data_IF_553410950920
#
_entry.id   IF_553410950920
#
_cell.length_a   1.000
_cell.length_b   1.000
_cell.length_c   1.000
_cell.angle_alpha   90.00
_cell.angle_beta   90.00
_cell.angle_gamma   90.00
#
_symmetry.space_group_name_H-M   'P 1'
#
loop_
_entity.id
_entity.type
_entity.pdbx_description
1 polymer ?
#
# COMPACT_ATOMS: atom_id res chain seq x y z
N UNK A 1 36.68 1.61 4.10
CA UNK A 1 36.23 1.02 5.29
C UNK A 1 35.46 0.09 5.32
N UNK A 2 35.12 -0.80 5.76
CA UNK A 2 34.46 -2.03 5.35
C UNK A 2 32.65 -1.65 6.26
N UNK A 3 31.96 -1.16 5.45
CA UNK A 3 30.90 -1.09 5.83
C UNK A 3 30.58 -2.36 6.77
N UNK A 4 29.48 -2.05 8.42
CA UNK A 4 29.18 -2.79 9.01
C UNK A 4 28.39 -2.61 9.30
N UNK A 5 27.04 -3.32 10.14
CA UNK A 5 25.64 -2.62 10.01
C UNK A 5 26.01 -2.10 11.58
N UNK A 6 25.32 -1.24 12.24
CA UNK A 6 25.12 -0.52 13.32
C UNK A 6 24.64 -1.02 14.25
N UNK A 7 25.07 -1.13 15.18
CA UNK A 7 24.84 -1.98 16.49
C UNK A 7 24.04 -1.79 17.54
N UNK A 8 23.49 -1.93 18.29
CA UNK A 8 22.41 -1.37 19.09
C UNK A 8 22.34 -0.24 19.39
N UNK A 9 23.36 0.27 20.49
CA UNK A 9 24.05 1.23 21.08
C UNK A 9 24.19 2.26 20.29
N UNK A 10 24.36 2.37 19.04
CA UNK A 10 24.54 3.35 18.24
C UNK A 10 23.14 3.67 17.69
N UNK A 11 22.66 2.68 17.04
CA UNK A 11 21.42 3.09 16.78
C UNK A 11 20.33 3.61 18.00
N UNK A 12 20.51 3.29 19.16
CA UNK A 12 19.80 4.05 20.43
C UNK A 12 20.61 5.33 20.43
N UNK A 13 21.49 5.56 20.53
CA UNK A 13 22.31 7.02 20.06
C UNK A 13 21.51 7.86 19.12
N UNK A 14 21.76 7.08 17.48
CA UNK A 14 20.66 8.19 16.74
C UNK A 14 19.42 8.44 17.07
N UNK A 15 18.77 7.16 17.05
CA UNK A 15 17.47 7.89 17.50
C UNK A 15 17.49 8.86 18.93
N UNK A 16 18.32 8.87 19.77
CA UNK A 16 18.32 9.82 20.66
C UNK A 16 18.86 11.39 20.45
N UNK A 17 19.88 11.15 19.37
CA UNK A 17 20.46 12.37 18.91
C UNK A 17 18.95 13.55 18.00
N UNK A 18 18.28 12.61 17.22
CA UNK A 18 17.41 13.19 16.56
C UNK A 18 16.07 13.54 17.35
N UNK A 19 16.39 13.16 18.94
CA UNK A 19 14.42 13.72 19.60
C UNK A 19 15.46 14.72 20.41
N UNK A 20 16.64 14.79 20.57
CA UNK A 20 17.06 15.91 21.67
C UNK A 20 17.35 16.86 20.56
N UNK A 21 17.58 16.93 19.05
CA UNK A 21 17.94 17.79 18.25
C UNK A 21 16.37 18.66 17.98
N UNK A 22 15.63 17.80 18.23
CA UNK A 22 13.98 18.46 18.23
C UNK A 22 13.16 19.37 19.26
N UNK A 23 13.57 18.36 20.44
CA UNK A 23 12.74 19.02 21.67
C UNK A 23 14.29 19.28 22.70
N UNK A 24 15.49 20.00 22.72
CA UNK A 24 16.26 19.97 23.20
C UNK A 24 16.37 20.64 24.76
N UNK A 25 15.10 20.61 24.89
CA UNK A 25 14.49 21.23 26.12
C UNK A 25 14.17 20.21 27.23
N UNK A 26 14.03 18.77 26.31
CA UNK A 26 13.84 17.51 27.12
C UNK A 26 14.55 16.48 27.07
N UNK A 27 15.95 17.33 26.62
CA UNK A 27 17.16 16.46 26.74
C UNK A 27 17.40 15.27 27.85
N UNK A 28 17.38 15.90 28.80
CA UNK A 28 17.17 14.86 30.15
C UNK A 28 16.62 13.78 30.38
N UNK A 29 15.59 13.80 30.17
CA UNK A 29 13.96 12.88 30.24
C UNK A 29 14.70 12.07 28.89
N UNK A 30 15.01 12.41 28.02
CA UNK A 30 14.80 11.77 26.41
C UNK A 30 15.73 10.81 27.43
N UNK A 31 17.31 11.28 27.42
CA UNK A 31 18.46 10.39 27.51
C UNK A 31 18.30 9.44 29.13
N UNK A 32 17.32 10.01 30.30
CA UNK A 32 16.98 9.23 31.00
C UNK A 32 16.32 7.63 30.77
N UNK A 33 15.36 8.12 29.46
CA UNK A 33 14.10 6.91 28.93
C UNK A 33 14.98 6.36 28.72
N UNK A 34 15.59 6.52 27.53
CA UNK A 34 16.23 5.53 26.75
C UNK A 34 17.56 4.96 27.46
N UNK A 35 17.96 5.59 28.52
CA UNK A 35 18.90 4.86 29.24
C UNK A 35 18.09 3.55 30.37
N UNK A 36 17.51 4.13 30.73
CA UNK A 36 16.73 3.10 31.58
C UNK A 36 15.76 2.03 30.84
N UNK A 37 15.00 2.46 29.93
CA UNK A 37 13.97 1.78 28.72
C UNK A 37 14.04 1.28 27.68
N UNK A 38 14.98 1.82 27.05
CA UNK A 38 14.92 1.50 25.43
C UNK A 38 16.18 0.59 25.46
N UNK A 39 17.36 0.97 25.81
CA UNK A 39 18.81 0.33 25.63
C UNK A 39 18.37 -1.02 26.59
N UNK A 40 17.98 -1.44 27.71
CA UNK A 40 17.65 -2.61 28.05
C UNK A 40 16.36 -3.53 27.41
N UNK A 41 15.61 -2.67 26.53
CA UNK A 41 14.50 -3.06 25.55
C UNK A 41 13.35 -3.52 26.64
N UNK A 42 13.26 -2.98 27.20
CA UNK A 42 11.94 -3.04 28.28
C UNK A 42 10.96 -2.03 27.34
N UNK A 43 11.05 -1.14 26.67
CA UNK A 43 9.98 -0.20 25.82
C UNK A 43 10.96 0.04 24.46
N UNK A 44 9.95 -0.02 23.47
CA UNK A 44 11.03 0.05 21.82
C UNK A 44 10.06 1.31 21.59
N UNK A 45 10.51 1.91 20.77
CA UNK A 45 10.35 3.28 20.13
C UNK A 45 9.79 2.39 18.20
N UNK A 46 8.87 3.03 17.55
CA UNK A 46 8.39 2.66 16.67
C UNK A 46 8.96 2.11 15.42
N UNK A 47 9.35 1.00 14.93
CA UNK A 47 10.04 0.31 14.38
C UNK A 47 10.93 1.49 12.97
N UNK A 48 9.78 2.11 12.77
CA UNK A 48 10.14 3.21 11.68
C UNK A 48 11.17 4.29 12.22
N UNK A 49 10.73 5.04 13.67
CA UNK A 49 11.90 5.80 14.45
C UNK A 49 12.79 5.00 14.55
N UNK A 50 13.60 4.12 14.44
CA UNK A 50 14.25 2.99 14.99
C UNK A 50 15.21 3.11 13.57
N UNK A 51 14.79 3.14 12.94
CA UNK A 51 14.95 2.19 11.10
C UNK A 51 15.37 3.40 10.38
N UNK A 52 14.52 4.29 10.59
CA UNK A 52 14.78 6.02 9.95
C UNK A 52 15.45 7.08 10.64
N UNK A 53 15.79 7.24 11.57
CA UNK A 53 15.99 8.02 12.82
C UNK A 53 17.26 8.59 12.25
N UNK A 54 17.29 10.46 12.40
CA UNK A 54 18.38 10.95 11.92
C UNK A 54 17.96 11.29 10.38
N UNK A 55 18.77 11.85 9.15
CA UNK A 55 18.75 12.38 8.30
C UNK A 55 17.89 12.20 7.39
N UNK A 56 17.09 10.83 7.42
CA UNK A 56 15.83 10.35 6.78
C UNK A 56 14.52 11.01 6.91
N UNK A 57 14.31 11.26 8.50
CA UNK A 57 13.42 11.39 8.99
C UNK A 57 13.64 12.86 9.42
N UNK A 58 14.71 13.54 9.81
CA UNK A 58 14.61 14.89 9.72
C UNK A 58 14.32 15.97 7.78
N UNK A 59 14.72 14.70 7.05
CA UNK A 59 13.81 15.15 5.58
C UNK A 59 12.25 15.27 5.21
N UNK A 60 12.10 14.09 5.90
CA UNK A 60 10.89 13.80 5.40
C UNK A 60 10.09 13.10 6.76
N UNK A 61 9.18 14.00 7.20
CA UNK A 61 9.02 13.33 8.92
C UNK A 61 7.85 12.43 8.97
N UNK A 62 7.11 12.11 7.68
CA UNK A 62 6.17 11.13 7.62
C UNK A 62 6.82 9.63 7.63
N UNK A 63 8.04 9.42 7.76
CA UNK A 63 8.37 8.25 8.07
C UNK A 63 9.19 7.64 9.29
N UNK A 64 8.47 8.40 9.81
CA UNK A 64 8.67 8.02 11.45
C UNK A 64 7.15 6.79 11.67
N UNK A 65 6.45 7.19 11.16
CA UNK A 65 5.15 6.01 10.98
C UNK A 65 5.25 5.60 9.93
N UNK A 66 4.79 3.91 10.66
CA UNK A 66 4.70 2.92 10.61
C UNK A 66 3.73 2.37 9.24
N UNK A 67 2.48 3.18 9.62
CA UNK A 67 1.07 2.88 8.90
C UNK A 67 0.77 4.73 8.38
N UNK A 68 -0.36 4.48 7.85
CA UNK A 68 -1.49 5.46 7.42
C UNK A 68 -2.76 4.96 6.86
N UNK A 69 -3.73 5.57 7.12
CA UNK A 69 -5.63 5.29 6.43
C UNK A 69 -5.57 6.80 5.66
N UNK A 70 -6.26 6.34 4.21
CA UNK A 70 -6.97 7.44 3.42
C UNK A 70 -7.59 6.79 2.79
N UNK A 71 -9.20 7.78 2.45
CA UNK A 71 -10.18 7.30 1.71
C UNK A 71 -9.63 7.65 0.25
N UNK A 72 -10.00 7.16 -0.57
CA UNK A 72 -9.82 7.48 -2.08
C UNK A 72 -10.73 8.34 -2.56
N UNK A 73 -10.92 9.67 -2.02
CA UNK A 73 -12.27 10.74 -2.34
C UNK A 73 -11.58 11.62 -3.13
N UNK A 74 -10.26 11.51 -3.16
CA UNK A 74 -9.73 12.82 -4.30
C UNK A 74 -8.04 11.95 -4.94
N UNK A 75 -8.08 12.77 -6.17
CA UNK A 75 -6.86 12.66 -7.13
C UNK A 75 -5.81 12.08 -6.15
N UNK A 76 -5.43 13.28 -5.73
CA UNK A 76 -4.43 13.28 -5.21
C UNK A 76 -4.37 11.90 -4.03
N UNK A 77 -5.19 11.37 -4.02
CA UNK A 77 -4.31 10.46 -2.62
C UNK A 77 -3.93 9.16 -3.40
N UNK A 78 -4.02 9.26 -4.96
CA UNK A 78 -3.22 8.22 -5.44
C UNK A 78 -1.54 8.39 -5.39
N UNK A 79 -1.21 9.17 -5.37
CA UNK A 79 0.07 9.68 -5.67
C UNK A 79 0.57 10.37 -4.35
N UNK A 80 -0.47 10.26 -3.59
CA UNK A 80 -0.21 10.85 -1.85
C UNK A 80 0.34 8.87 -1.28
N UNK A 81 -0.48 8.01 -2.07
CA UNK A 81 -0.17 6.63 -1.68
C UNK A 81 1.19 6.15 -1.85
N UNK A 82 1.28 6.19 -3.55
CA UNK A 82 2.96 6.33 -3.66
C UNK A 82 4.13 6.78 -3.19
N UNK A 83 3.78 7.99 -2.41
CA UNK A 83 4.91 8.66 -1.57
C UNK A 83 4.99 8.15 -0.56
N UNK A 84 3.90 7.40 0.42
CA UNK A 84 3.68 6.95 1.39
C UNK A 84 4.47 5.76 1.70
N UNK A 85 4.08 4.68 0.33
CA UNK A 85 4.76 3.49 0.19
C UNK A 85 6.45 3.31 -0.26
N UNK A 86 6.45 4.32 -0.91
CA UNK A 86 8.21 4.52 -1.15
C UNK A 86 8.49 5.10 -0.05
N UNK A 87 8.10 5.98 1.15
CA UNK A 87 8.69 6.38 2.68
C UNK A 87 9.00 5.18 2.96
N UNK A 88 7.76 3.84 3.04
CA UNK A 88 8.38 2.61 4.25
C UNK A 88 6.34 2.36 4.84
N UNK A 89 5.76 3.95 4.60
CA UNK A 89 4.79 3.49 5.23
C UNK A 89 3.69 2.59 4.77
N UNK A 90 3.02 1.56 5.64
CA UNK A 90 2.16 0.81 5.10
C UNK A 90 1.06 1.56 4.79
N UNK A 91 0.06 1.81 4.00
CA UNK A 91 -1.51 2.06 3.65
C UNK A 91 -2.58 1.43 3.83
N UNK A 92 -3.48 1.60 4.87
CA UNK A 92 -4.41 1.33 4.54
C UNK A 92 -5.45 2.20 4.09
N UNK A 93 -6.21 1.68 3.04
CA UNK A 93 -7.22 2.90 2.00
C UNK A 93 -8.49 2.27 2.20
N UNK A 94 -9.97 3.02 1.66
CA UNK A 94 -11.51 2.54 1.49
C UNK A 94 -11.55 2.94 0.36
N UNK A 95 -12.17 2.32 -0.73
CA UNK A 95 -12.90 2.18 -1.87
C UNK A 95 -14.43 2.40 -1.83
N UNK A 96 -14.75 2.75 -0.62
CA UNK A 96 -16.44 2.70 -0.18
C UNK A 96 -16.75 3.35 -1.25
N UNK A 97 -18.03 3.40 -1.87
CA UNK A 97 -18.75 3.96 -2.73
C UNK A 97 -18.81 5.43 -2.11
N UNK A 98 -18.89 5.65 -0.70
CA UNK A 98 -19.43 7.14 -0.08
C UNK A 98 -17.54 7.98 -0.45
N UNK A 99 -16.89 6.94 -0.96
CA UNK A 99 -15.51 7.85 -0.71
C UNK A 99 -15.64 7.93 -2.48
N UNK A 100 -15.12 6.84 -3.02
CA UNK A 100 -14.75 6.68 -4.58
C UNK A 100 -16.00 8.01 -5.57
N UNK A 101 -17.02 7.85 -4.91
CA UNK A 101 -18.33 8.86 -5.69
C UNK A 101 -17.73 10.52 -5.57
N UNK A 102 -16.78 10.87 -4.50
CA UNK A 102 -16.11 12.10 -4.53
C UNK A 102 -15.18 12.33 -5.76
N UNK A 103 -14.84 11.40 -6.12
CA UNK A 103 -13.53 11.26 -7.19
C UNK A 103 -14.36 12.49 -7.94
N UNK A 104 -13.97 13.19 -8.98
CA UNK A 104 -14.38 13.74 -10.44
C UNK A 104 -14.83 13.07 -11.52
N UNK A 105 -15.66 13.54 -12.42
CA UNK A 105 -15.29 12.56 -13.39
C UNK A 105 -14.52 12.81 -14.74
N UNK A 106 -14.10 11.76 -15.16
CA UNK A 106 -13.25 11.74 -16.00
C UNK A 106 -13.46 12.53 -17.36
N UNK A 107 -12.25 12.93 -17.69
CA UNK A 107 -12.34 14.00 -19.12
C UNK A 107 -11.31 13.14 -19.86
N UNK A 108 -11.46 13.50 -21.62
CA UNK A 108 -10.81 13.53 -22.25
C UNK A 108 -9.39 14.56 -22.16
N UNK A 109 -8.27 13.48 -21.98
CA UNK A 109 -6.87 14.25 -22.22
C UNK A 109 -7.14 15.66 -23.20
N UNK A 110 -6.65 16.91 -23.03
CA UNK A 110 -6.32 17.85 -23.99
C UNK A 110 -5.93 17.50 -25.07
N UNK A 111 -5.77 18.14 -26.33
CA UNK A 111 -5.03 17.57 -27.00
C UNK A 111 -3.22 17.71 -27.38
N UNK A 112 -2.74 17.31 -27.92
CA UNK A 112 -0.86 17.50 -28.00
C UNK A 112 -0.17 17.18 -26.79
N UNK A 113 0.94 16.76 -26.68
CA UNK A 113 1.58 16.26 -25.64
C UNK A 113 3.19 17.08 -25.04
N UNK A 114 3.47 17.01 -23.86
CA UNK A 114 4.55 17.89 -23.53
C UNK A 114 5.66 17.03 -22.88
N UNK A 115 6.91 17.19 -22.95
CA UNK A 115 7.68 16.34 -22.16
C UNK A 115 7.43 16.51 -21.05
N UNK A 116 7.95 15.48 -20.34
CA UNK A 116 7.81 15.75 -18.19
C UNK A 116 8.87 14.78 -17.82
N UNK A 117 9.99 15.72 -17.12
CA UNK A 117 11.11 15.19 -17.20
C UNK A 117 10.67 14.00 -15.24
N UNK A 118 10.94 12.89 -15.09
CA UNK A 118 10.81 13.03 -13.88
C UNK A 118 11.48 12.62 -12.80
N UNK A 119 11.58 13.05 -11.42
CA UNK A 119 12.90 13.61 -10.61
C UNK A 119 13.26 12.19 -9.89
N UNK A 120 13.98 12.19 -9.21
CA UNK A 120 14.84 11.00 -8.87
C UNK A 120 15.14 10.89 -7.33
N UNK A 121 13.72 10.73 -7.33
CA UNK A 121 13.47 11.10 -5.47
C UNK A 121 11.72 10.46 -5.56
N UNK A 122 11.40 10.11 -4.15
CA UNK A 122 9.97 9.73 -3.93
C UNK A 122 8.96 10.38 -4.74
N UNK A 123 8.86 11.86 -4.37
CA UNK A 123 8.31 13.17 -4.64
C UNK A 123 8.04 12.73 -6.03
N UNK A 124 9.37 12.79 -6.78
CA UNK A 124 9.02 13.01 -8.49
C UNK A 124 8.41 11.39 -8.73
N UNK A 125 8.83 10.63 -8.45
CA UNK A 125 7.54 9.11 -8.78
C UNK A 125 6.18 9.67 -8.26
N UNK A 126 5.47 10.12 -7.53
CA UNK A 126 4.71 10.81 -6.85
C UNK A 126 4.37 11.56 -7.41
N UNK A 127 4.72 12.80 -8.35
CA UNK A 127 4.80 13.57 -9.50
C UNK A 127 4.13 13.01 -10.61
N UNK A 128 5.00 12.32 -11.44
CA UNK A 128 4.65 11.25 -12.40
C UNK A 128 3.05 11.07 -12.57
N UNK A 129 2.94 10.19 -11.58
CA UNK A 129 1.33 9.67 -11.34
C UNK A 129 0.58 10.81 -11.10
N UNK A 130 0.92 12.25 -10.09
CA UNK A 130 -0.03 13.39 -10.06
C UNK A 130 -0.03 14.00 -11.75
N UNK A 131 1.00 14.05 -12.47
CA UNK A 131 0.36 14.59 -13.71
C UNK A 131 -0.10 13.93 -14.68
N UNK A 132 0.34 12.21 -14.77
CA UNK A 132 -1.00 11.69 -15.78
C UNK A 132 -2.37 11.75 -14.81
N UNK A 133 -2.42 11.60 -13.53
CA UNK A 133 -3.99 11.58 -13.40
C UNK A 133 -5.01 13.40 -13.35
N UNK A 134 -4.35 14.11 -13.59
CA UNK A 134 -4.29 15.68 -13.93
C UNK A 134 -4.49 15.79 -15.43
N UNK A 135 -4.23 14.78 -16.52
CA UNK A 135 -4.48 14.69 -18.05
C UNK A 135 -6.01 14.10 -17.86
N UNK A 136 -6.62 13.26 -17.12
CA UNK A 136 -7.65 12.52 -17.22
C UNK A 136 -8.77 13.02 -16.27
N UNK A 137 -8.37 13.71 -15.13
CA UNK A 137 -9.16 14.27 -14.05
C UNK A 137 -9.58 15.76 -14.41
N UNK A 138 -8.28 16.55 -14.75
CA UNK A 138 -8.60 18.42 -15.34
C UNK A 138 -8.73 18.22 -16.85
N UNK A 139 -8.73 17.07 -17.38
CA UNK A 139 -8.36 17.79 -19.05
C UNK A 139 -7.23 17.98 -19.18
N UNK A 140 -6.36 17.96 -19.27
CA UNK A 140 -4.89 18.14 -19.07
C UNK A 140 -4.30 17.66 -20.43
N UNK A 141 -3.15 18.43 -21.21
CA UNK A 141 -2.57 17.38 -21.98
C UNK A 141 -1.92 16.27 -21.96
N UNK A 142 -1.99 15.02 -22.31
CA UNK A 142 -1.02 13.88 -21.89
C UNK A 142 0.16 13.88 -21.60
N UNK A 143 1.05 13.89 -20.39
CA UNK A 143 2.87 13.96 -20.60
C UNK A 143 3.18 12.66 -21.37
N UNK A 144 4.49 13.21 -22.25
CA UNK A 144 5.59 12.18 -22.52
C UNK A 144 6.63 12.53 -21.23
N UNK A 145 6.66 10.91 -21.04
CA UNK A 145 7.34 10.98 -19.36
C UNK A 145 9.14 10.81 -20.38
N UNK A 146 9.60 11.37 -19.57
CA UNK A 146 11.17 11.22 -19.99
C UNK A 146 11.96 11.02 -18.42
N UNK A 147 12.22 9.69 -18.75
CA UNK A 147 13.25 8.79 -17.05
C UNK A 147 14.43 9.57 -17.13
N UNK A 148 15.02 9.79 -18.17
CA UNK A 148 16.73 9.92 -18.09
C UNK A 148 17.28 10.79 -17.18
N UNK A 149 16.77 11.01 -15.72
CA UNK A 149 16.74 11.62 -14.77
C UNK A 149 16.91 10.62 -13.89
N UNK A 150 16.02 9.04 -13.96
CA UNK A 150 16.25 8.37 -12.22
C UNK A 150 17.26 7.42 -12.82
N UNK A 151 18.27 7.16 -11.42
CA UNK A 151 19.23 6.49 -11.46
C UNK A 151 19.20 5.06 -11.76
N UNK A 152 20.20 4.49 -12.80
CA UNK A 152 20.36 3.39 -13.36
C UNK A 152 19.72 1.81 -12.15
N UNK A 153 19.25 1.05 -12.46
CA UNK A 153 18.89 -0.42 -11.24
C UNK A 153 20.46 -0.81 -10.65
N UNK A 154 20.03 -0.57 -9.74
CA UNK A 154 21.21 -1.38 -8.78
C UNK A 154 22.19 -0.51 -8.20
N UNK A 155 22.04 0.92 -8.64
CA UNK A 155 22.45 2.33 -7.67
C UNK A 155 22.08 2.26 -6.26
N UNK A 156 23.36 2.77 -5.43
CA UNK A 156 22.92 2.55 -4.00
C UNK A 156 21.78 3.59 -3.66
N UNK A 157 20.73 3.24 -2.69
CA UNK A 157 19.68 4.43 -1.84
C UNK A 157 20.82 4.82 -0.81
N UNK A 158 20.97 6.09 -1.14
CA UNK A 158 21.65 6.73 0.41
C UNK A 158 21.11 6.69 1.70
N UNK A 159 19.48 7.39 1.46
CA UNK A 159 18.73 7.74 3.03
C UNK A 159 17.98 6.83 3.50
N UNK A 160 18.08 5.40 2.28
CA UNK A 160 17.02 4.20 2.97
C UNK A 160 17.72 2.81 2.71
N UNK A 161 18.74 2.69 2.29
CA UNK A 161 19.59 1.59 1.96
C UNK A 161 19.02 0.73 1.03
N UNK A 162 19.94 -0.12 0.60
CA UNK A 162 18.98 -1.24 -0.45
C UNK A 162 19.76 -0.47 -2.28
N UNK A 163 19.07 -0.84 -3.08
CA UNK A 163 19.54 -0.68 -4.29
C UNK A 163 18.23 0.07 -4.91
N UNK A 164 18.35 0.52 -5.86
CA UNK A 164 17.43 1.60 -6.79
C UNK A 164 16.75 0.42 -7.81
N UNK A 165 15.97 0.57 -7.92
CA UNK A 165 15.11 -0.43 -9.21
C UNK A 165 15.23 0.11 -10.61
N UNK A 166 15.61 1.36 -10.35
CA UNK A 166 16.00 1.47 -11.88
C UNK A 166 14.09 2.31 -12.40
N UNK A 167 14.35 2.88 -13.57
CA UNK A 167 13.03 3.62 -13.85
C UNK A 167 11.81 2.60 -14.53
N UNK A 168 12.25 1.24 -14.80
CA UNK A 168 11.38 0.45 -15.54
C UNK A 168 10.05 0.06 -14.46
N UNK A 169 10.07 0.13 -13.13
CA UNK A 169 9.15 -0.11 -12.32
C UNK A 169 8.04 0.84 -12.59
N UNK A 170 8.35 2.40 -13.07
CA UNK A 170 7.33 3.98 -12.45
C UNK A 170 6.69 3.32 -13.89
N UNK A 171 7.94 3.33 -15.18
CA UNK A 171 7.48 3.65 -16.23
C UNK A 171 6.11 2.51 -16.65
N UNK A 172 6.07 1.26 -16.13
CA UNK A 172 5.50 -0.07 -16.46
C UNK A 172 4.16 0.31 -15.63
N UNK A 173 4.03 0.93 -14.26
CA UNK A 173 3.04 1.64 -13.80
C UNK A 173 1.82 2.50 -14.01
N UNK A 174 2.83 3.36 -14.75
CA UNK A 174 1.80 4.58 -15.63
C UNK A 174 1.67 3.93 -16.82
N UNK A 175 1.93 3.45 -17.26
CA UNK A 175 1.61 2.77 -18.59
C UNK A 175 -0.04 1.87 -17.95
N UNK A 176 0.08 1.28 -17.09
CA UNK A 176 -1.14 0.72 -16.38
C UNK A 176 -1.80 1.10 -16.02
N UNK A 177 -1.46 2.57 -14.84
CA UNK A 177 -2.93 3.55 -14.73
C UNK A 177 -3.10 4.12 -15.93
N UNK A 178 -2.66 4.36 -16.86
CA UNK A 178 -3.64 4.80 -18.01
C UNK A 178 -4.26 3.79 -19.07
N UNK A 179 -4.04 2.72 -18.98
CA UNK A 179 -4.53 1.96 -19.50
C UNK A 179 -6.31 1.46 -18.77
N UNK A 180 -6.26 1.52 -17.00
CA UNK A 180 -7.33 1.54 -16.28
C UNK A 180 -8.09 2.80 -16.89
N UNK A 181 -7.81 4.23 -16.32
CA UNK A 181 -8.50 5.45 -16.76
C UNK A 181 -8.55 5.39 -18.54
N UNK A 182 -8.30 5.12 -19.27
CA UNK A 182 -8.69 4.82 -20.75
C UNK A 182 -9.93 3.99 -20.93
N UNK A 183 -9.76 2.66 -20.50
CA UNK A 183 -11.03 2.01 -20.28
C UNK A 183 -12.54 2.49 -19.50
N UNK A 184 -12.27 3.30 -18.41
CA UNK A 184 -13.24 3.81 -17.61
C UNK A 184 -13.57 4.98 -18.60
N UNK A 185 -12.75 5.57 -19.16
CA UNK A 185 -13.08 6.57 -19.91
C UNK A 185 -14.01 6.18 -20.85
N UNK A 186 -13.73 5.07 -21.47
CA UNK A 186 -14.41 4.38 -22.74
C UNK A 186 -15.94 4.28 -22.49
N UNK A 187 -16.64 4.40 -21.47
CA UNK A 187 -18.00 4.17 -20.78
C UNK A 187 -18.44 5.96 -21.59
N UNK A 188 -17.54 6.78 -21.85
CA UNK A 188 -18.08 7.87 -21.89
C UNK A 188 -17.79 8.96 -21.13
N UNK A 189 -17.02 10.44 -21.17
CA UNK A 189 -16.59 11.38 -20.63
C UNK A 189 -17.52 11.78 -19.73
N UNK A 190 -17.18 11.98 -18.65
CA UNK A 190 -17.99 12.88 -17.08
C UNK A 190 -18.33 11.09 -16.70
N UNK A 191 -17.83 10.15 -16.67
CA UNK A 191 -17.74 8.62 -16.03
C UNK A 191 -16.52 8.72 -14.92
N UNK A 192 -16.98 8.12 -13.72
CA UNK A 192 -16.61 8.19 -12.06
C UNK A 192 -15.97 6.54 -12.11
N UNK A 193 -14.59 6.75 -11.99
CA UNK A 193 -13.31 5.48 -11.49
C UNK A 193 -15.05 4.41 -10.58
N UNK A 194 -14.96 3.23 -10.64
CA UNK A 194 -15.48 2.42 -10.06
C UNK A 194 -14.60 2.13 -8.76
N UNK A 195 -15.36 1.44 -7.42
CA UNK A 195 -14.36 1.06 -6.39
C UNK A 195 -13.04 -0.01 -6.88
N UNK A 196 -13.43 -0.82 -7.84
CA UNK A 196 -12.10 -2.33 -8.28
C UNK A 196 -11.70 -1.22 -9.32
N UNK A 197 -11.51 -0.17 -9.83
CA UNK A 197 -10.66 0.66 -10.97
C UNK A 197 -9.63 1.73 -9.67
N UNK A 198 -10.32 1.91 -9.14
CA UNK A 198 -9.74 3.19 -7.90
C UNK A 198 -8.63 1.46 -7.11
N UNK A 199 -9.14 0.48 -6.59
CA UNK A 199 -8.44 -0.43 -6.09
C UNK A 199 -7.10 -0.92 -6.97
N UNK A 200 -7.71 -1.46 -8.06
CA UNK A 200 -6.43 -2.14 -9.65
C UNK A 200 -4.97 -0.97 -9.59
N UNK A 201 -5.91 0.38 -9.69
CA UNK A 201 -5.30 2.04 -9.51
C UNK A 201 -3.80 1.50 -8.45
N UNK A 202 -4.54 1.42 -7.05
CA UNK A 202 -3.57 1.28 -5.91
C UNK A 202 -2.75 0.45 -6.04
N UNK A 203 -3.00 -1.10 -6.14
CA UNK A 203 -2.47 -1.83 -6.68
C UNK A 203 -1.13 -2.00 -7.73
N UNK A 204 -1.50 -1.42 -8.84
CA UNK A 204 -0.15 -1.24 -9.66
C UNK A 204 0.93 0.06 -9.57
N UNK A 205 0.45 0.49 -8.44
CA UNK A 205 1.09 1.71 -7.84
C UNK A 205 2.21 0.93 -6.21
N UNK A 206 1.42 0.12 -6.44
CA UNK A 206 2.37 -0.53 -5.20
C UNK A 206 3.55 -1.72 -5.58
N UNK A 207 2.97 -2.10 -6.72
CA UNK A 207 4.02 -2.95 -7.50
C UNK A 207 5.10 -2.19 -8.06
N UNK A 208 4.96 -0.83 -8.50
CA UNK A 208 6.04 0.06 -8.95
C UNK A 208 6.79 0.04 -7.57
N UNK A 209 6.30 0.12 -6.66
CA UNK A 209 6.89 0.61 -4.81
C UNK A 209 7.76 -1.07 -4.64
N UNK A 210 7.27 -2.40 -4.77
CA UNK A 210 7.89 -3.01 -4.42
C UNK A 210 9.56 -3.77 -5.29
N UNK A 211 9.32 -3.24 -6.18
CA UNK A 211 10.96 -2.98 -7.11
C UNK A 211 11.90 -2.75 -6.82
N UNK A 212 11.39 -1.42 -5.45
CA UNK A 212 12.43 -0.66 -4.76
C UNK A 212 13.06 -1.11 -3.68
N UNK A 213 12.53 -2.25 -3.01
CA UNK A 213 13.60 -3.23 -2.25
C UNK A 213 13.53 -2.61 -0.54
N UNK A 214 13.06 -1.27 -0.07
CA UNK A 214 13.21 -1.11 1.46
C UNK A 214 12.17 -1.90 2.26
N UNK A 215 10.73 -2.02 1.46
CA UNK A 215 9.63 -2.68 2.09
C UNK A 215 9.10 -2.94 1.25
N UNK A 216 8.30 -4.56 1.35
CA UNK A 216 7.05 -5.00 0.49
C UNK A 216 5.75 -4.15 0.74
N UNK A 217 5.15 -3.66 -0.19
CA UNK A 217 3.81 -2.88 0.01
C UNK A 217 3.04 -3.66 0.79
N UNK A 218 3.01 -3.01 2.26
CA UNK A 218 1.84 -3.57 2.41
C UNK A 218 0.24 -2.51 2.23
N UNK A 219 -0.87 -2.95 2.43
CA UNK A 219 -1.83 -2.27 1.85
C UNK A 219 -3.08 -3.00 2.39
N UNK A 220 -3.94 -2.23 2.51
CA UNK A 220 -5.58 -3.07 3.38
C UNK A 220 -6.38 -2.35 2.32
N UNK A 221 -7.48 -2.84 1.70
CA UNK A 221 -8.53 -1.74 0.95
C UNK A 221 -9.85 -2.18 2.13
N UNK A 222 -10.30 -1.69 2.20
CA UNK A 222 -11.64 -1.35 3.17
C UNK A 222 -12.82 -1.26 2.14
N UNK A 223 -14.06 -1.50 1.64
CA UNK A 223 -14.96 -1.31 0.93
C UNK A 223 -16.58 -1.81 1.37
N UNK A 224 -17.31 -1.53 0.38
CA UNK A 224 -18.35 -1.44 0.80
C UNK A 224 -19.14 -3.27 0.92
N UNK A 225 -20.05 -3.63 1.95
CA UNK A 225 -19.93 -5.40 1.62
C UNK A 225 -21.02 -5.48 0.97
N UNK A 226 -21.87 -4.70 -0.10
CA UNK A 226 -22.62 -4.47 -1.30
C UNK A 226 -22.03 -4.23 -2.22
N UNK A 227 -20.88 -4.60 -2.50
CA UNK A 227 -19.91 -4.07 -3.66
C UNK A 227 -19.43 -5.37 -4.11
N UNK A 228 -20.30 -6.15 -5.42
CA UNK A 228 -20.15 -7.67 -5.51
C UNK A 228 -18.63 -7.76 -6.46
N UNK A 229 -18.22 -6.38 -6.66
CA UNK A 229 -17.20 -6.09 -7.77
C UNK A 229 -16.01 -6.63 -6.84
N UNK A 230 -16.28 -6.16 -5.58
CA UNK A 230 -14.79 -6.21 -4.76
C UNK A 230 -14.78 -7.00 -4.05
N UNK A 231 -16.02 -7.98 -3.78
CA UNK A 231 -16.57 -9.33 -3.51
C UNK A 231 -15.95 -10.30 -4.25
N UNK A 232 -16.19 -10.10 -5.07
CA UNK A 232 -15.39 -11.66 -6.24
C UNK A 232 -14.50 -10.93 -6.33
N UNK A 233 -13.49 -9.68 -6.72
CA UNK A 233 -12.27 -9.63 -7.17
C UNK A 233 -11.03 -10.39 -6.87
N UNK A 234 -10.78 -11.46 -5.83
CA UNK A 234 -9.96 -12.62 -5.69
C UNK A 234 -10.48 -13.81 -5.59
N UNK A 235 -11.80 -13.81 -6.61
CA UNK A 235 -12.63 -15.28 -6.53
C UNK A 235 -11.63 -15.98 -7.92
N UNK A 236 -11.94 -17.43 -7.45
CA UNK A 236 -10.61 -18.25 -8.89
C UNK A 236 -11.68 -17.85 -10.12
N UNK A 237 -11.35 -17.75 -11.13
CA UNK A 237 -12.32 -17.56 -12.36
C UNK A 237 -12.57 -18.29 -13.30
N UNK A 238 -14.34 -18.74 -13.27
CA UNK A 238 -14.66 -19.91 -14.17
C UNK A 238 -14.03 -19.44 -15.58
N UNK A 239 -13.53 -20.10 -16.43
CA UNK A 239 -12.95 -19.96 -17.82
C UNK A 239 -13.02 -21.11 -19.09
N UNK A 240 -13.19 -21.02 -20.35
CA UNK A 240 -13.05 -22.01 -20.99
C UNK A 240 -11.43 -21.83 -21.54
N UNK A 241 -10.61 -22.71 -21.79
CA UNK A 241 -9.44 -22.93 -22.91
C UNK A 241 -9.89 -23.04 -24.02
N UNK A 242 -9.16 -22.09 -24.86
CA UNK A 242 -9.63 -22.01 -26.36
C UNK A 242 -8.47 -22.86 -27.12
N UNK A 243 -7.38 -22.44 -26.46
CA UNK A 243 -5.71 -23.29 -27.25
C UNK A 243 -4.92 -23.60 -25.61
N UNK A 244 -4.16 -24.84 -25.74
CA UNK A 244 -3.40 -25.46 -25.20
C UNK A 244 -2.09 -25.94 -25.57
N UNK A 245 -1.09 -25.21 -25.70
CA UNK A 245 -0.10 -25.45 -26.53
C UNK A 245 1.63 -25.86 -25.90
N UNK A 246 1.98 -26.93 -25.50
CA UNK A 246 2.97 -27.40 -24.57
C UNK A 246 4.24 -26.15 -25.17
N UNK A 247 4.75 -25.51 -24.25
CA UNK A 247 6.12 -24.66 -24.60
C UNK A 247 7.44 -25.05 -23.64
N UNK A 248 7.19 -26.16 -22.86
CA UNK A 248 8.62 -26.99 -22.00
C UNK A 248 8.49 -28.37 -21.87
N UNK A 249 7.86 -29.09 -22.19
CA UNK A 249 7.85 -30.17 -21.77
C UNK A 249 8.66 -30.82 -20.33
N UNK A 250 9.89 -30.25 -20.40
CA UNK A 250 10.69 -30.77 -19.33
C UNK A 250 10.14 -29.69 -17.77
N UNK A 251 9.82 -28.83 -18.05
CA UNK A 251 9.67 -27.57 -17.19
C UNK A 251 7.59 -27.86 -16.82
N UNK A 252 7.20 -29.12 -17.39
CA UNK A 252 5.83 -28.91 -17.92
C UNK A 252 4.91 -27.53 -17.84
N UNK A 253 5.48 -26.70 -19.28
CA UNK A 253 5.07 -25.76 -19.00
C UNK A 253 3.74 -25.73 -20.32
N UNK A 254 2.76 -25.22 -20.12
CA UNK A 254 1.76 -24.94 -21.15
C UNK A 254 1.15 -23.02 -21.62
N UNK A 255 1.35 -22.77 -22.49
CA UNK A 255 1.17 -21.61 -23.42
C UNK A 255 -0.50 -21.81 -23.91
N UNK A 256 -1.78 -21.22 -23.16
CA UNK A 256 -2.84 -20.95 -23.50
C UNK A 256 -3.77 -19.91 -23.55
N UNK A 257 -4.39 -20.18 -24.36
CA UNK A 257 -5.50 -19.02 -24.68
C UNK A 257 -7.51 -19.29 -23.63
N UNK A 258 -7.35 -17.92 -22.93
CA UNK A 258 -8.99 -18.22 -21.36
C UNK A 258 -9.67 -17.29 -22.45
N UNK A 259 -11.01 -17.91 -22.16
CA UNK A 259 -12.09 -16.84 -21.98
C UNK A 259 -12.69 -16.71 -20.82
N UNK A 260 -12.93 -16.00 -20.25
CA UNK A 260 -13.32 -15.70 -18.79
C UNK A 260 -15.17 -16.24 -18.94
N UNK A 261 -16.13 -16.76 -18.05
CA UNK A 261 -17.32 -16.89 -18.39
C UNK A 261 -17.93 -15.77 -17.68
N UNK A 262 -17.12 -15.12 -16.40
CA UNK A 262 -17.85 -14.10 -15.88
C UNK A 262 -18.09 -12.60 -16.16
N UNK A 263 -17.42 -12.76 -17.55
CA UNK A 263 -17.34 -10.76 -18.45
C UNK A 263 -16.48 -11.42 -19.57
N UNK A 264 -16.74 -12.62 -20.12
CA UNK A 264 -16.05 -13.15 -21.77
C UNK A 264 -14.87 -12.12 -21.65
N UNK A 265 -13.90 -11.53 -20.33
CA UNK A 265 -12.47 -11.65 -21.34
C UNK A 265 -11.68 -12.41 -21.77
N UNK A 266 -11.04 -11.93 -22.79
CA UNK A 266 -9.98 -13.14 -23.62
C UNK A 266 -8.83 -12.97 -23.05
N UNK A 267 -7.51 -13.87 -22.17
CA UNK A 267 -5.93 -13.63 -22.61
C UNK A 267 -5.68 -14.33 -22.63
N UNK A 268 -4.40 -13.73 -23.83
CA UNK A 268 -4.14 -14.70 -24.66
C UNK A 268 -2.40 -15.39 -24.04
N UNK A 269 -1.75 -16.11 -24.65
CA UNK A 269 -0.51 -16.43 -24.57
C UNK A 269 -0.05 -16.72 -22.88
N UNK A 270 -1.21 -17.02 -21.94
CA UNK A 270 -0.98 -17.38 -20.32
C UNK A 270 -0.28 -18.83 -20.38
N UNK A 271 0.83 -18.40 -19.78
CA UNK A 271 1.31 -19.58 -19.30
C UNK A 271 1.19 -20.50 -18.13
N UNK A 272 0.79 -21.63 -17.95
CA UNK A 272 0.42 -22.32 -17.07
C UNK A 272 1.12 -23.85 -16.89
N UNK A 273 1.41 -23.87 -15.31
CA UNK A 273 1.98 -25.41 -15.63
C UNK A 273 0.88 -26.36 -15.21
N UNK A 274 1.24 -27.78 -15.66
CA UNK A 274 0.69 -28.68 -15.65
C UNK A 274 -0.54 -29.19 -14.63
N UNK A 275 -0.06 -28.50 -13.27
CA UNK A 275 -0.72 -29.02 -12.37
C UNK A 275 -1.86 -28.20 -12.41
N UNK A 276 -1.96 -26.73 -13.09
CA UNK A 276 -3.06 -25.90 -12.72
C UNK A 276 -4.06 -26.05 -13.91
N UNK A 277 -3.10 -26.90 -15.13
CA UNK A 277 -3.98 -27.48 -16.07
C UNK A 277 -5.07 -28.38 -15.37
N UNK A 278 -4.47 -29.09 -14.72
CA UNK A 278 -5.39 -30.19 -14.17
C UNK A 278 -6.65 -29.78 -13.27
N UNK A 279 -5.64 -28.88 -12.35
CA UNK A 279 -7.07 -27.80 -11.24
C UNK A 279 -8.10 -27.40 -12.56
N UNK A 280 -7.50 -26.89 -13.27
CA UNK A 280 -9.12 -26.23 -14.41
C UNK A 280 -10.03 -27.17 -14.56
N UNK A 281 -9.11 -28.82 -15.08
CA UNK A 281 -9.97 -30.07 -15.99
C UNK A 281 -10.83 -30.30 -14.69
N UNK A 282 -10.23 -29.81 -13.46
CA UNK A 282 -11.54 -30.70 -12.08
C UNK A 282 -12.58 -29.51 -11.80
N UNK A 283 -11.90 -28.51 -11.84
CA UNK A 283 -13.09 -27.51 -11.25
C UNK A 283 -13.28 -26.35 -12.14
N UNK A 284 -13.06 -26.15 -13.38
CA UNK A 284 -13.51 -25.41 -14.41
C UNK A 284 -13.36 -24.23 -14.36
N UNK A 285 -12.09 -23.77 -13.40
CA UNK A 285 -11.84 -22.42 -13.21
C UNK A 285 -10.58 -22.56 -12.80
N UNK A 286 -9.58 -21.23 -12.90
CA UNK A 286 -8.20 -20.87 -12.55
C UNK A 286 -8.16 -19.84 -11.71
N UNK A 287 -6.82 -19.66 -10.68
CA UNK A 287 -6.99 -18.80 -9.55
C UNK A 287 -6.54 -17.71 -10.55
N UNK A 288 -7.26 -16.49 -9.66
CA UNK A 288 -7.69 -15.09 -9.94
C UNK A 288 -5.88 -14.45 -9.91
N UNK A 289 -5.36 -14.86 -9.64
CA UNK A 289 -3.90 -14.21 -9.65
C UNK A 289 -3.15 -14.21 -10.52
N UNK A 290 -4.08 -15.28 -11.94
CA UNK A 290 -2.84 -15.40 -13.21
C UNK A 290 -3.67 -14.66 -13.65
N UNK A 291 -4.68 -13.63 -13.22
CA UNK A 291 -5.25 -12.95 -14.98
C UNK A 291 -5.23 -11.71 -13.85
N UNK A 292 -5.09 -11.10 -12.87
CA UNK A 292 -5.29 -10.06 -11.98
C UNK A 292 -4.31 -9.70 -11.00
N UNK A 293 -2.62 -9.99 -11.34
CA UNK A 293 -1.44 -10.66 -10.32
C UNK A 293 -1.16 -9.08 -9.17
N UNK A 294 -2.08 -8.06 -9.58
CA UNK A 294 -1.54 -6.66 -8.74
C UNK A 294 -2.37 -6.79 -7.71
N UNK A 295 -3.38 -7.59 -7.41
CA UNK A 295 -4.58 -7.55 -6.35
C UNK A 295 -4.03 -8.32 -5.30
N UNK A 296 -3.19 -8.69 -5.45
CA UNK A 296 -1.90 -9.71 -4.37
C UNK A 296 -1.38 -8.59 -3.57
N UNK A 297 -1.37 -7.06 -3.90
CA UNK A 297 -0.69 -6.11 -2.92
C UNK A 297 -1.52 -5.96 -1.87
N UNK A 298 -2.89 -6.20 -2.18
CA UNK A 298 -3.67 -5.36 -0.77
C UNK A 298 -4.39 -6.43 0.14
N UNK A 299 -4.49 -6.42 1.07
CA UNK A 299 -5.71 -7.58 1.97
C UNK A 299 -7.06 -6.89 1.64
N UNK A 300 -7.58 -7.78 1.06
CA UNK A 300 -8.95 -6.61 0.88
C UNK A 300 -9.77 -7.26 1.61
N UNK A 301 -10.67 -6.38 2.54
CA UNK A 301 -11.49 -6.62 3.59
C UNK A 301 -13.08 -5.29 3.88
N UNK A 302 -14.28 -6.30 3.57
CA UNK A 302 -15.72 -5.76 3.45
C UNK A 302 -15.84 -5.27 4.88
N UNK A 303 -16.23 -4.05 4.81
CA UNK A 303 -16.29 -2.87 6.21
C UNK A 303 -17.42 -3.21 6.50
N UNK A 304 -17.39 -3.74 7.68
CA UNK A 304 -18.62 -4.10 8.57
C UNK A 304 -19.20 -3.39 9.68
N UNK A 305 -20.56 -2.54 9.39
CA UNK A 305 -21.26 -1.50 10.79
C UNK A 305 -21.40 -2.53 11.69
N UNK A 306 -20.87 -2.12 13.08
CA UNK A 306 -21.58 -3.10 13.95
C UNK A 306 -22.82 -2.95 14.60
N UNK A 307 -23.93 -3.64 14.74
CA UNK A 307 -25.46 -3.23 14.90
C UNK A 307 -26.39 -2.81 13.57
N UNK A 308 -25.61 -3.28 12.56
CA UNK A 308 -26.49 -2.96 11.13
C UNK A 308 -25.83 -4.44 10.09
N UNK A 309 -25.58 -5.38 10.82
CA UNK A 309 -25.34 -6.52 10.10
C UNK A 309 -25.61 -7.50 10.49
N UNK A 310 -26.81 -8.74 10.59
CA UNK A 310 -27.48 -9.31 10.30
C UNK A 310 -26.81 -11.00 10.99
N UNK A 311 -26.96 -11.72 11.55
CA UNK A 311 -26.32 -12.88 11.62
C UNK A 311 -26.64 -14.16 10.13
N UNK A 312 -27.69 -14.05 9.32
CA UNK A 312 -27.77 -14.46 8.25
C UNK A 312 -26.65 -13.68 7.26
N UNK A 313 -26.80 -12.27 7.12
CA UNK A 313 -25.94 -11.45 6.08
C UNK A 313 -24.32 -12.39 6.31
N UNK A 314 -24.14 -12.01 7.54
CA UNK A 314 -22.71 -12.10 8.04
C UNK A 314 -22.56 -13.55 7.32
N UNK A 315 -23.32 -14.91 8.04
CA UNK A 315 -22.86 -16.45 7.18
C UNK A 315 -22.78 -16.50 5.68
N UNK A 316 -24.10 -15.72 5.04
CA UNK A 316 -23.72 -15.40 3.34
C UNK A 316 -22.47 -14.97 2.84
N UNK A 317 -22.12 -13.89 3.98
CA UNK A 317 -20.67 -13.05 3.30
C UNK A 317 -19.65 -14.62 3.49
N UNK A 318 -19.78 -15.49 5.09
CA UNK A 318 -18.55 -16.16 5.04
C UNK A 318 -18.53 -17.19 3.78
N UNK A 319 -20.13 -17.95 3.48
CA UNK A 319 -20.32 -18.62 2.36
C UNK A 319 -19.63 -18.04 0.87
N UNK A 320 -19.85 -16.98 0.91
CA UNK A 320 -19.04 -16.22 -0.43
C UNK A 320 -17.13 -16.20 -0.54
N UNK A 321 -16.56 -16.02 0.79
CA UNK A 321 -15.39 -16.36 1.53
C UNK A 321 -15.26 -17.60 1.28
N UNK A 322 -15.64 -18.58 1.81
CA UNK A 322 -15.47 -20.12 1.40
C UNK A 322 -15.68 -20.47 -0.03
N UNK A 323 -16.47 -19.82 -0.62
CA UNK A 323 -16.51 -20.47 -2.29
C UNK A 323 -15.20 -19.87 -3.42
N UNK A 324 -15.22 -18.26 -2.70
CA UNK A 324 -13.53 -18.00 -3.58
C UNK A 324 -12.73 -18.90 -3.56
N UNK A 325 -12.35 -19.38 -2.82
CA UNK A 325 -11.16 -20.32 -3.15
C UNK A 325 -9.74 -19.86 -2.44
N UNK A 326 -9.72 -18.06 -2.13
CA UNK A 326 -9.08 -17.78 -1.64
C UNK A 326 -9.04 -16.99 -0.10
N UNK A 327 -10.01 -17.50 0.25
CA UNK A 327 -10.19 -17.12 2.04
C UNK A 327 -9.94 -15.76 1.96
N UNK A 328 -10.69 -14.68 0.96
CA UNK A 328 -11.15 -13.45 0.99
C UNK A 328 -12.49 -13.48 0.16
N UNK A 329 -13.11 -12.30 0.89
CA UNK A 329 -12.74 -10.79 1.41
C UNK A 329 -12.77 -11.56 2.82
N UNK A 330 -11.90 -10.65 3.67
CA UNK A 330 -11.52 -10.41 4.78
C UNK A 330 -12.67 -9.68 5.94
N UNK A 331 -13.12 -9.64 6.69
CA UNK A 331 -13.54 -8.47 7.56
C UNK A 331 -13.19 -7.72 8.39
N UNK A 332 -13.92 -6.29 8.69
CA UNK A 332 -13.21 -5.61 9.38
C UNK A 332 -14.72 -4.77 9.91
N UNK A 333 -14.50 -4.96 11.22
CA UNK A 333 -16.03 -4.64 12.03
C UNK A 333 -15.55 -3.20 12.48
N UNK A 334 -16.36 -2.12 12.24
CA UNK A 334 -16.24 -0.84 12.68
C UNK A 334 -17.54 -0.50 13.43
N UNK A 335 -17.04 0.89 14.33
CA UNK A 335 -18.34 1.33 14.27
C UNK A 335 -18.63 2.94 14.00
N UNK A 336 -18.10 2.81 12.67
CA UNK A 336 -18.23 4.02 12.21
C UNK A 336 -17.18 3.73 10.93
N UNK A 337 -18.11 4.07 9.52
CA UNK A 337 -17.84 3.75 8.20
C UNK A 337 -17.08 4.89 7.92
N UNK A 338 -16.51 5.78 8.46
CA UNK A 338 -15.65 7.18 8.03
C UNK A 338 -14.45 6.22 8.37
N UNK A 339 -14.00 5.68 9.24
CA UNK A 339 -12.94 5.34 10.14
C UNK A 339 -12.30 3.92 9.08
N UNK A 340 -10.97 4.04 8.78
CA UNK A 340 -10.36 2.55 8.73
C UNK A 340 -9.62 2.12 9.55
N UNK A 341 -8.50 1.83 8.82
CA UNK A 341 -7.38 0.42 9.71
C UNK A 341 -5.72 0.95 9.07
N UNK A 342 -5.22 0.91 9.74
CA UNK A 342 -3.77 0.23 9.00
C UNK A 342 -3.80 -1.13 8.47
N UNK A 343 -2.43 -1.37 7.63
CA UNK A 343 -2.78 -2.54 6.69
C UNK A 343 -2.72 -3.83 7.84
N UNK A 344 -2.43 -3.77 9.19
CA UNK A 344 -2.44 -5.10 10.17
C UNK A 344 -3.49 -5.00 10.75
N UNK A 345 -4.62 -3.72 10.56
CA UNK A 345 -5.81 -4.35 11.26
C UNK A 345 -5.68 -4.16 12.79
N UNK A 346 -4.93 -3.81 13.59
CA UNK A 346 -4.84 -3.28 14.93
C UNK A 346 -5.07 -1.82 15.34
N UNK A 347 -5.44 -0.81 14.52
CA UNK A 347 -5.41 0.77 14.97
C UNK A 347 -6.43 1.34 14.23
N UNK A 348 -7.92 1.52 14.90
CA UNK A 348 -8.11 2.64 14.38
C UNK A 348 -8.26 3.87 13.66
N UNK A 349 -8.23 4.65 12.55
CA UNK A 349 -7.58 5.10 12.10
C UNK A 349 -9.04 6.21 11.92
N UNK A 350 -8.55 7.68 11.68
CA UNK A 350 -9.21 8.57 10.67
C UNK A 350 -9.17 8.80 9.27
N UNK A 351 -9.78 9.27 8.76
CA UNK A 351 -9.12 9.78 7.13
C UNK A 351 -7.70 10.57 7.66
N UNK A 352 -7.02 10.21 7.02
CA UNK A 352 -5.62 10.58 6.96
C UNK A 352 -4.90 10.93 8.35
N UNK A 353 -5.05 10.06 8.95
CA UNK A 353 -4.23 9.70 10.25
C UNK A 353 -3.07 8.44 9.89
N UNK A 354 -2.29 9.06 10.28
CA UNK A 354 -1.30 7.74 10.69
C UNK A 354 -0.87 6.68 12.19
N UNK A 355 -0.14 6.00 12.14
CA UNK A 355 -0.36 4.91 13.37
C UNK A 355 1.00 5.60 13.81
N UNK A 356 1.19 5.84 15.29
CA UNK A 356 1.99 6.36 15.90
C UNK A 356 2.23 5.10 17.26
N UNK A 357 3.25 3.98 16.96
CA UNK A 357 3.64 2.99 17.62
C UNK A 357 4.69 3.03 18.53
N UNK A 358 4.22 2.16 19.78
CA UNK A 358 5.43 1.91 20.77
C UNK A 358 5.61 0.68 21.55
N UNK A 359 6.43 -0.28 21.69
CA UNK A 359 5.90 -1.51 22.32
C UNK A 359 6.65 -1.51 23.90
N UNK A 360 5.73 -2.13 24.25
CA UNK A 360 5.85 -2.36 25.96
C UNK A 360 6.64 -4.15 25.91
N UNK A 361 7.54 -4.74 26.41
CA UNK A 361 7.79 -5.83 26.74
C UNK A 361 7.60 -6.52 27.76
N UNK A 362 6.73 -7.09 27.78
CA UNK A 362 5.90 -8.04 28.63
C UNK A 362 6.68 -8.90 29.29
N UNK A 363 7.65 -9.70 28.83
CA UNK A 363 7.93 -10.98 29.35
C UNK A 363 8.76 -11.04 30.92
N UNK A 364 9.37 -9.69 31.09
CA UNK A 364 9.90 -9.43 32.26
C UNK A 364 9.35 -8.19 32.63
N UNK A 365 8.28 -8.13 32.80
CA UNK A 365 7.54 -7.22 33.69
C UNK A 365 6.92 -7.83 35.36
N UNK A 366 8.18 -7.19 36.13
CA UNK A 366 7.68 -8.03 37.69
C UNK A 366 6.84 -7.62 38.58
N UNK A 367 6.07 -6.22 38.41
CA UNK A 367 5.28 -5.94 39.34
C UNK A 367 4.31 -5.02 38.61
N UNK A 368 3.27 -4.77 38.83
CA UNK A 368 2.68 -3.38 38.57
C UNK A 368 2.86 -1.95 38.30
N UNK A 369 4.17 -1.74 39.30
CA UNK A 369 5.00 -0.51 39.21
C UNK A 369 5.83 -0.68 37.85
N UNK A 370 6.60 -1.62 37.88
CA UNK A 370 7.70 -1.44 36.86
C UNK A 370 6.59 -1.53 35.33
N UNK A 371 5.19 -2.54 35.03
CA UNK A 371 4.41 -1.96 34.24
C UNK A 371 3.69 -0.71 33.87
N UNK A 372 3.53 -0.03 35.01
CA UNK A 372 3.34 1.56 34.77
C UNK A 372 4.47 2.53 34.47
N UNK A 373 5.72 2.32 35.12
CA UNK A 373 6.89 2.87 34.35
C UNK A 373 7.14 2.50 32.88
N UNK A 374 7.04 1.36 32.51
CA UNK A 374 7.00 1.20 31.06
C UNK A 374 6.27 1.73 30.18
N UNK A 375 4.74 1.91 30.59
CA UNK A 375 3.85 2.33 29.95
C UNK A 375 3.88 3.95 29.71
N UNK A 376 4.82 4.71 31.38
CA UNK A 376 4.63 6.06 31.55
C UNK A 376 6.27 6.38 30.52
N UNK A 377 7.03 5.52 29.86
CA UNK A 377 7.72 5.43 29.50
C UNK A 377 7.51 5.45 27.61
N UNK A 378 6.72 4.55 27.49
CA UNK A 378 6.23 3.91 26.32
C UNK A 378 5.02 5.48 25.81
N UNK A 379 4.39 5.74 26.38
CA UNK A 379 3.62 7.27 26.20
C UNK A 379 4.49 8.57 26.08
N UNK A 380 5.69 8.75 26.86
CA UNK A 380 6.74 9.72 26.35
C UNK A 380 7.22 9.59 25.31
N UNK A 381 7.77 8.65 24.77
CA UNK A 381 8.51 8.32 23.23
C UNK A 381 6.99 8.17 22.24
N UNK A 382 6.03 8.01 22.23
CA UNK A 382 4.43 8.02 21.34
C UNK A 382 4.48 9.93 21.26
N UNK A 383 4.45 10.17 22.42
CA UNK A 383 4.11 11.93 22.40
C UNK A 383 5.31 12.33 21.64
N UNK A 384 6.79 12.23 21.70
CA UNK A 384 7.95 12.72 20.97
C UNK A 384 7.96 12.68 19.41
N UNK A 385 7.19 11.13 19.59
CA UNK A 385 7.15 10.97 18.07
C UNK A 385 5.74 11.94 17.03
N UNK A 386 4.90 11.73 17.63
CA UNK A 386 3.77 12.70 17.17
C UNK A 386 3.87 13.92 17.08
N UNK A 387 4.94 14.58 17.67
CA UNK A 387 5.36 15.92 17.22
C UNK A 387 6.24 16.22 16.14
N UNK A 388 6.25 14.75 14.88
CA UNK A 388 6.74 14.75 13.86
C UNK A 388 5.56 15.16 12.54
N UNK A 389 5.28 16.59 12.05
CA UNK A 389 4.36 16.72 11.74
C UNK A 389 4.44 17.51 10.28
N UNK A 390 5.83 17.96 10.12
CA UNK A 390 6.13 18.37 8.48
C UNK A 390 5.39 17.41 7.45
N UNK A 391 4.44 17.38 7.20
CA UNK A 391 3.97 16.34 5.74
C UNK A 391 4.16 17.08 4.49
N UNK A 392 4.93 17.98 4.13
CA UNK A 392 5.38 18.59 2.85
C UNK A 392 4.76 18.01 1.34
N UNK A 393 4.42 17.17 1.33
CA UNK A 393 3.54 16.55 -0.03
C UNK A 393 2.26 15.89 -0.01
N UNK A 394 2.30 15.97 1.27
CA UNK A 394 0.70 15.18 1.73
C UNK A 394 0.02 16.64 1.91
N UNK A 395 -1.89 16.35 1.56
CA UNK A 395 -2.44 17.27 1.49
C UNK A 395 -2.86 17.24 3.19
N UNK A 396 -2.99 18.59 3.61
CA UNK A 396 -3.33 19.00 4.86
C UNK A 396 -4.58 18.57 5.41
#
# INVERSE_FOLDING_TARGET
EAQRRETWDELCDRNVAMHVKRYPQLREEIQRIYRDFVRPKKVLPSMRSLQFGGTPIELSESRIFNCAFMPLDHPAAFHEAMFLLLGGTGVGYSVQARHVNKLPGLTEPAPGTYRFLVGDSIEGWGDAVKILLKAYFNGKSLPRFDFSGIRPKGARLITSGGKAPGPKPLKECLERLQAVLERALARGTGTRLRPIEAHDMLCHIADAVLAGGIRRAAMIVLFDRADEEMLTCKSNLACTMQRTDCINHDAELYECDITTTSNGKDYHNVVLHSSQLAEWKEKGALPWYLFEPQRGRANNSANLLRGAVSQNEFYALMERVEASGAGEPGVYWTNNLDWGTNPCCEIGLKPNQFCNLTEINADDVKDQTDLEERAGAAAFIGTLQAGYTDFHYLRP
#
